data_IF_756556811674
#
_entry.id   IF_756556811674
#
_cell.length_a   1.000
_cell.length_b   1.000
_cell.length_c   1.000
_cell.angle_alpha   90.00
_cell.angle_beta   90.00
_cell.angle_gamma   90.00
#
_symmetry.space_group_name_H-M   'P 1'
#
loop_
_entity.id
_entity.type
_entity.pdbx_description
1 polymer ?
#
# COMPACT_ATOMS: atom_id res chain seq x y z
N UNK A 1 -2.79 5.24 -8.71
CA UNK A 1 -1.60 5.80 -8.82
C UNK A 1 -1.20 6.10 -7.17
N UNK A 2 0.78 5.85 -7.60
CA UNK A 2 1.24 5.96 -6.08
C UNK A 2 1.48 7.41 -5.88
N UNK A 3 1.46 8.32 -4.80
CA UNK A 3 1.77 9.69 -4.04
C UNK A 3 3.34 9.59 -4.45
N UNK A 4 3.71 10.83 -5.06
CA UNK A 4 4.96 10.83 -5.54
C UNK A 4 5.82 11.15 -3.68
N UNK A 5 5.16 10.92 -2.77
CA UNK A 5 5.94 10.99 -1.68
C UNK A 5 5.82 9.69 -0.96
N UNK A 6 5.12 8.97 -1.73
CA UNK A 6 4.89 7.23 -0.65
C UNK A 6 6.01 6.90 -1.05
N UNK A 7 6.17 5.85 -0.23
CA UNK A 7 7.63 4.88 -0.17
C UNK A 7 7.23 3.57 -0.13
N UNK A 8 7.65 3.11 -1.50
CA UNK A 8 7.32 1.72 -1.90
C UNK A 8 8.32 0.64 -2.20
N UNK A 9 8.39 -0.09 -1.66
CA UNK A 9 9.91 -1.17 -1.29
C UNK A 9 9.92 -1.96 -2.64
N UNK A 10 11.09 -1.68 -3.39
CA UNK A 10 11.13 -2.34 -4.95
C UNK A 10 10.49 -3.77 -4.75
N UNK A 11 10.93 -4.07 -3.88
CA UNK A 11 10.18 -5.69 -3.60
C UNK A 11 8.62 -5.96 -2.90
N UNK A 12 7.97 -4.86 -3.30
CA UNK A 12 6.38 -4.89 -3.12
C UNK A 12 6.26 -5.09 -4.27
N UNK A 13 4.78 -6.01 -4.47
CA UNK A 13 4.28 -6.57 -5.30
C UNK A 13 2.24 -5.66 -5.16
N UNK A 14 2.76 -4.43 -6.45
CA UNK A 14 1.67 -3.92 -6.14
C UNK A 14 0.48 -3.78 -7.63
N UNK A 15 -0.66 -4.12 -7.89
CA UNK A 15 -1.38 -4.23 -9.09
C UNK A 15 -1.61 -3.27 -9.65
N UNK A 16 -1.24 -2.83 -10.96
CA UNK A 16 -1.22 -1.80 -11.58
C UNK A 16 -2.53 -0.58 -11.01
N UNK A 17 -3.42 -0.63 -11.01
CA UNK A 17 -4.67 0.40 -10.91
C UNK A 17 -4.75 0.76 -9.26
N UNK A 18 -3.36 0.53 -8.40
CA UNK A 18 -3.39 -0.16 -6.20
C UNK A 18 -3.08 1.97 -6.55
N UNK A 19 -3.59 2.65 -5.96
CA UNK A 19 -3.43 3.78 -5.30
C UNK A 19 -2.93 4.00 -3.98
N UNK A 20 -1.93 4.91 -3.46
CA UNK A 20 -1.13 5.02 -2.50
C UNK A 20 -1.11 6.48 -2.07
N UNK A 21 -1.73 6.40 -1.31
CA UNK A 21 -1.70 7.80 -0.70
C UNK A 21 -1.04 8.31 -0.13
N UNK A 22 -0.32 10.02 0.00
CA UNK A 22 0.62 10.74 0.59
C UNK A 22 1.44 10.10 2.19
N UNK A 23 2.61 9.82 1.73
CA UNK A 23 3.61 9.41 2.90
C UNK A 23 3.32 8.08 3.71
N UNK A 24 2.70 7.26 2.48
CA UNK A 24 2.21 5.73 3.08
C UNK A 24 3.58 4.95 2.75
N UNK A 25 3.89 4.38 3.88
CA UNK A 25 5.10 3.28 3.63
C UNK A 25 4.56 1.80 3.24
N UNK A 26 5.00 0.98 2.24
CA UNK A 26 4.57 -0.39 1.74
C UNK A 26 6.18 -0.68 1.68
N UNK A 27 6.30 -2.00 2.68
CA UNK A 27 7.39 -2.70 2.94
C UNK A 27 7.58 -3.95 1.77
N UNK A 28 8.81 -4.13 1.66
CA UNK A 28 9.45 -5.67 1.01
C UNK A 28 8.37 -6.65 0.45
N UNK A 29 8.04 -7.09 1.67
CA UNK A 29 7.17 -8.50 1.52
C UNK A 29 5.43 -8.05 1.54
N UNK A 30 5.15 -7.03 0.76
CA UNK A 30 3.66 -6.72 0.33
C UNK A 30 3.53 -7.12 -0.21
N UNK A 31 1.83 -7.36 -0.81
CA UNK A 31 1.43 -7.09 -2.03
C UNK A 31 0.19 -6.94 -1.71
N UNK A 32 -0.20 -6.29 -2.67
CA UNK A 32 -1.94 -5.46 -2.85
C UNK A 32 -3.00 -5.66 -3.99
N UNK A 33 -3.73 -6.34 -3.99
CA UNK A 33 -4.91 -6.64 -4.85
C UNK A 33 -5.10 -5.35 -5.64
N UNK A 34 -5.51 -5.65 -6.87
CA UNK A 34 -6.72 -4.59 -7.98
C UNK A 34 -7.43 -4.11 -7.01
N UNK A 35 -7.57 -2.80 -7.31
CA UNK A 35 -8.68 -2.00 -6.91
C UNK A 35 -8.39 -1.49 -6.18
N UNK A 36 -7.85 -1.38 -5.14
CA UNK A 36 -6.91 -1.24 -3.70
C UNK A 36 -6.93 0.04 -3.27
N UNK A 37 -7.59 1.17 -3.00
CA UNK A 37 -6.77 2.28 -2.26
C UNK A 37 -6.26 2.32 -1.27
N UNK A 38 -5.28 2.72 -0.75
CA UNK A 38 -4.25 3.13 0.27
C UNK A 38 -4.51 4.46 0.59
N UNK A 39 -4.95 5.08 1.36
CA UNK A 39 -4.84 6.12 2.48
C UNK A 39 -3.75 6.86 2.58
N UNK A 40 -3.50 8.12 2.93
CA UNK A 40 -1.93 8.76 3.35
C UNK A 40 -1.64 8.33 4.44
N UNK A 41 -0.62 8.20 5.38
CA UNK A 41 0.08 7.94 6.46
C UNK A 41 -0.56 6.53 6.83
N UNK A 42 -0.65 5.63 6.14
CA UNK A 42 -0.49 4.57 6.01
C UNK A 42 0.68 3.42 5.91
N UNK A 43 0.92 2.66 7.16
CA UNK A 43 2.28 1.62 6.95
C UNK A 43 2.14 0.24 7.11
N UNK A 44 2.56 -0.40 5.93
CA UNK A 44 2.35 -1.62 5.30
C UNK A 44 3.25 -2.18 5.70
N UNK A 45 3.65 -3.29 7.08
CA UNK A 45 5.16 -4.23 6.84
C UNK A 45 5.07 -5.45 6.73
N UNK A 46 5.99 -6.26 6.53
CA UNK A 46 6.01 -7.96 6.94
C UNK A 46 5.49 -8.32 5.70
N UNK A 47 5.27 -9.71 5.92
CA UNK A 47 4.43 -10.63 4.74
C UNK A 47 2.94 -10.29 4.62
N UNK A 48 2.47 -9.25 3.69
CA UNK A 48 0.88 -8.78 4.25
C UNK A 48 0.73 -9.26 3.06
N UNK A 49 -0.64 -9.49 2.81
CA UNK A 49 -1.18 -9.67 1.19
C UNK A 49 -2.44 -9.06 1.18
N UNK A 50 -2.89 -7.65 1.06
CA UNK A 50 -3.91 -7.50 0.73
C UNK A 50 -4.93 -7.66 -0.24
N UNK A 51 -6.43 -8.20 -0.52
CA UNK A 51 -6.75 -9.02 -1.59
C UNK A 51 -7.76 -7.61 -2.33
N UNK A 52 -8.36 -7.74 -3.42
CA UNK A 52 -8.97 -6.63 -4.46
C UNK A 52 -10.29 -5.91 -3.65
N UNK A 53 -10.22 -4.59 -3.85
CA UNK A 53 -11.04 -3.61 -3.95
C UNK A 53 -11.03 -3.57 -2.58
N UNK A 54 -9.97 -3.15 -1.79
CA UNK A 54 -9.98 -2.82 -0.26
C UNK A 54 -10.06 -1.59 -0.19
N UNK A 55 -9.82 -0.85 1.15
CA UNK A 55 -9.79 0.63 1.41
C UNK A 55 -9.14 0.88 2.73
N UNK A 56 -7.91 1.24 2.68
CA UNK A 56 -7.17 1.40 3.73
C UNK A 56 -7.08 2.77 4.10
N UNK A 57 -7.94 3.15 5.20
CA UNK A 57 -7.66 4.70 5.32
C UNK A 57 -6.18 4.90 6.66
N UNK A 58 -6.29 6.73 6.72
CA UNK A 58 -5.27 7.21 6.88
C UNK A 58 -4.62 6.88 8.25
N UNK A 59 -3.43 6.95 8.91
CA UNK A 59 -3.09 6.59 10.52
C UNK A 59 -3.51 4.86 10.43
N UNK A 60 -3.38 4.00 9.24
CA UNK A 60 -3.25 2.78 9.49
C UNK A 60 -1.89 2.01 10.09
N UNK A 61 -1.61 1.33 10.42
CA UNK A 61 -0.40 0.23 10.45
C UNK A 61 -0.87 -1.23 10.44
N UNK A 62 -0.35 -1.60 9.38
CA UNK A 62 -1.01 -3.31 9.12
C UNK A 62 0.81 -4.26 9.14
N UNK A 63 0.59 -5.70 9.50
CA UNK A 63 1.95 -6.14 9.47
C UNK A 63 1.98 -6.64 10.69
#
# INVERSE_FOLDING_TARGET
MIHQTAIVHPGAKLAGDVEVGAYSIIGEHVEIGAGTVIGPHVVINGHTRIGQNNRIFQFCSLG
#
